data_IF_871934485299
#
_entry.id   IF_871934485299
#
_cell.length_a   1.000
_cell.length_b   1.000
_cell.length_c   1.000
_cell.angle_alpha   90.00
_cell.angle_beta   90.00
_cell.angle_gamma   90.00
#
_symmetry.space_group_name_H-M   'P 1'
#
loop_
_entity.id
_entity.type
_entity.pdbx_description
1 polymer ?
#
# COMPACT_ATOMS: atom_id res chain seq x y z
N UNK A 1 11.08 -10.05 -9.47
CA UNK A 1 11.81 -9.90 -7.88
C UNK A 1 11.54 -8.42 -8.07
N UNK A 2 11.49 -7.62 -6.93
CA UNK A 2 11.53 -5.93 -6.62
C UNK A 2 12.27 -5.95 -5.35
N UNK A 3 13.63 -4.90 -5.08
CA UNK A 3 14.12 -4.30 -4.22
C UNK A 3 14.81 -3.81 -4.67
N UNK A 4 15.19 -2.84 -3.52
CA UNK A 4 15.86 -1.67 -3.30
C UNK A 4 16.51 -0.95 -2.37
N UNK A 5 17.29 0.03 -2.33
CA UNK A 5 17.87 0.56 -1.09
C UNK A 5 17.43 2.04 -1.04
N UNK A 6 17.60 2.60 -0.29
CA UNK A 6 17.62 4.18 0.30
C UNK A 6 18.93 4.56 0.72
N UNK A 7 19.72 5.66 0.57
CA UNK A 7 20.18 6.51 0.83
C UNK A 7 19.60 7.64 1.43
N UNK A 8 19.62 8.12 2.30
CA UNK A 8 19.49 9.58 3.26
C UNK A 8 20.14 10.37 3.78
N UNK A 9 20.99 11.49 3.31
CA UNK A 9 21.71 12.47 4.51
C UNK A 9 20.32 12.71 5.49
N UNK A 10 21.14 12.67 6.45
CA UNK A 10 20.18 13.41 8.00
C UNK A 10 20.57 14.60 8.58
N UNK A 11 19.50 15.74 8.44
CA UNK A 11 19.99 16.74 8.83
C UNK A 11 20.98 17.27 10.10
N UNK A 12 22.21 16.65 9.95
CA UNK A 12 23.34 16.83 11.60
C UNK A 12 24.20 18.08 10.63
N UNK A 13 24.90 18.32 12.05
CA UNK A 13 25.83 19.57 11.65
C UNK A 13 27.05 19.67 10.43
N UNK A 14 27.30 18.13 11.02
CA UNK A 14 28.75 17.71 10.22
C UNK A 14 28.53 16.53 9.11
N UNK A 15 27.45 16.71 8.52
CA UNK A 15 27.38 16.19 6.96
C UNK A 15 27.97 16.81 6.06
N UNK A 16 28.80 16.43 5.62
CA UNK A 16 29.60 16.74 3.99
C UNK A 16 29.10 16.25 2.95
N UNK A 17 29.05 17.58 1.71
CA UNK A 17 28.21 16.52 0.43
C UNK A 17 29.43 15.60 0.18
N UNK A 18 30.78 15.48 0.33
CA UNK A 18 31.69 14.86 0.07
C UNK A 18 31.15 13.38 0.57
N UNK A 19 30.88 12.61 1.76
CA UNK A 19 30.70 11.97 2.29
C UNK A 19 29.43 10.97 1.75
N UNK A 20 28.54 11.96 1.34
CA UNK A 20 27.54 11.22 0.95
C UNK A 20 27.96 10.80 -0.35
N UNK A 21 28.29 11.51 -1.40
CA UNK A 21 29.00 11.32 -2.62
C UNK A 21 29.88 9.90 -2.22
N UNK A 22 30.40 9.61 -1.59
CA UNK A 22 31.40 8.65 -1.64
C UNK A 22 29.96 7.38 -0.93
N UNK A 23 28.85 7.09 -0.53
CA UNK A 23 28.24 5.81 0.26
C UNK A 23 27.55 5.74 -0.83
N UNK A 24 26.93 7.19 -1.63
CA UNK A 24 26.15 6.58 -3.09
C UNK A 24 27.31 5.67 -4.11
N UNK A 25 28.22 6.45 -3.96
CA UNK A 25 29.23 5.48 -5.43
C UNK A 25 29.57 4.06 -4.85
N UNK A 26 29.40 3.87 -3.54
CA UNK A 26 29.73 2.53 -3.25
C UNK A 26 28.22 1.85 -3.04
N UNK A 27 27.39 2.36 -2.75
CA UNK A 27 25.78 1.87 -3.06
C UNK A 27 25.32 1.50 -4.72
N UNK A 28 25.40 1.94 -5.56
CA UNK A 28 25.69 2.09 -6.95
C UNK A 28 26.36 1.07 -7.70
N UNK A 29 27.12 0.27 -6.32
CA UNK A 29 28.71 -1.06 -7.11
C UNK A 29 27.52 -2.29 -6.57
N UNK A 30 26.41 -2.05 -6.12
CA UNK A 30 25.27 -3.00 -5.58
C UNK A 30 24.71 -3.97 -7.04
N UNK A 31 24.94 -5.20 -7.23
CA UNK A 31 24.38 -6.37 -8.13
C UNK A 31 23.00 -6.65 -8.19
N UNK A 32 22.13 -6.64 -8.43
CA UNK A 32 20.90 -7.07 -8.71
C UNK A 32 20.48 -8.24 -8.49
N UNK A 33 21.74 -9.32 -8.57
CA UNK A 33 21.65 -10.80 -8.11
C UNK A 33 22.35 -10.61 -6.38
N UNK A 34 23.05 -9.56 -5.98
CA UNK A 34 23.47 -9.59 -4.82
C UNK A 34 22.32 -9.15 -3.92
N UNK A 35 21.73 -8.03 -4.05
CA UNK A 35 20.50 -7.59 -3.98
C UNK A 35 19.38 -8.19 -3.13
N UNK A 36 19.00 -9.43 -4.57
CA UNK A 36 17.92 -10.62 -4.47
C UNK A 36 18.19 -11.69 -3.90
N UNK A 37 19.64 -12.13 -3.40
CA UNK A 37 20.18 -13.53 -3.50
C UNK A 37 20.83 -13.60 -1.76
N UNK A 38 21.21 -12.60 -1.50
CA UNK A 38 22.25 -12.45 -0.31
C UNK A 38 21.17 -11.86 1.00
N UNK A 39 21.41 -12.32 1.99
CA UNK A 39 20.86 -11.51 2.94
C UNK A 39 21.08 -10.33 3.27
N UNK A 40 20.47 -9.35 4.15
CA UNK A 40 20.74 -8.08 3.81
C UNK A 40 21.82 -8.18 4.26
N UNK A 41 22.17 -8.08 5.78
CA UNK A 41 23.05 -8.12 6.97
C UNK A 41 24.57 -8.25 5.72
N UNK A 42 24.74 -8.94 4.74
CA UNK A 42 25.61 -9.57 3.91
C UNK A 42 26.13 -8.60 3.05
N UNK A 43 25.06 -7.84 2.26
CA UNK A 43 24.74 -7.15 1.23
C UNK A 43 25.38 -5.17 1.90
N UNK A 44 25.04 -5.45 3.10
CA UNK A 44 25.70 -4.35 4.07
C UNK A 44 26.94 -4.15 4.56
N UNK A 45 27.42 -5.66 4.75
CA UNK A 45 28.47 -6.05 5.31
C UNK A 45 29.54 -5.51 3.96
N UNK A 46 29.11 -6.11 2.72
CA UNK A 46 29.74 -5.85 1.27
C UNK A 46 30.20 -4.68 0.69
N UNK A 47 29.14 -3.90 1.27
CA UNK A 47 29.13 -2.46 0.60
C UNK A 47 29.75 -1.62 1.74
N UNK A 48 29.62 -1.47 3.38
CA UNK A 48 30.21 -0.54 3.69
C UNK A 48 31.17 -0.84 5.06
N UNK A 49 31.66 -2.49 5.08
CA UNK A 49 32.57 -3.02 5.96
C UNK A 49 34.10 -2.07 6.10
N UNK A 50 34.59 -1.19 5.68
CA UNK A 50 35.44 0.30 6.05
C UNK A 50 34.53 1.45 7.09
N UNK A 51 33.34 1.18 6.75
CA UNK A 51 32.36 2.22 7.16
C UNK A 51 32.08 2.07 8.70
N UNK A 52 31.93 3.00 10.06
CA UNK A 52 31.05 2.55 11.29
C UNK A 52 29.93 2.74 10.80
N UNK A 53 29.02 1.40 10.67
CA UNK A 53 27.61 1.15 10.59
C UNK A 53 27.23 0.71 11.84
N UNK A 54 25.91 1.10 12.23
CA UNK A 54 25.12 0.37 13.29
C UNK A 54 23.72 -0.06 12.30
N UNK A 55 23.28 -1.02 12.97
CA UNK A 55 21.85 -2.16 12.41
C UNK A 55 21.50 -2.32 12.98
N UNK A 56 19.78 -1.94 12.89
CA UNK A 56 18.77 -1.75 13.43
C UNK A 56 17.77 -2.98 12.82
N UNK A 57 16.89 -3.15 14.11
CA UNK A 57 15.94 -4.42 13.76
C UNK A 57 15.02 -4.52 12.63
N UNK A 58 15.08 -5.43 12.17
CA UNK A 58 14.54 -5.54 10.73
C UNK A 58 13.16 -5.61 10.74
N UNK A 59 12.41 -5.11 9.70
CA UNK A 59 11.05 -5.09 10.10
C UNK A 59 10.06 -5.67 8.97
N UNK A 60 9.43 -6.63 9.26
CA UNK A 60 8.55 -7.34 7.89
C UNK A 60 7.86 -6.78 7.45
N UNK A 61 7.65 -6.68 5.91
CA UNK A 61 7.51 -6.21 5.11
C UNK A 61 6.45 -7.06 3.78
N UNK A 62 4.88 -6.35 4.74
CA UNK A 62 3.96 -7.13 3.51
C UNK A 62 2.84 -6.21 3.02
N UNK A 63 2.75 -6.94 2.03
CA UNK A 63 1.07 -6.57 1.54
C UNK A 63 0.15 -6.57 2.00
N UNK A 64 -0.54 -5.08 2.37
CA UNK A 64 -1.86 -5.02 3.31
C UNK A 64 -2.89 -4.59 2.70
N UNK A 65 -3.85 -4.98 1.75
CA UNK A 65 -4.66 -3.92 1.89
C UNK A 65 -6.31 -3.62 2.92
N UNK A 66 -6.79 -2.85 3.19
CA UNK A 66 -7.82 -2.67 3.86
C UNK A 66 -9.23 -2.51 3.58
N UNK A 67 -9.36 -2.67 2.48
CA UNK A 67 -10.67 -2.84 1.74
C UNK A 67 -11.35 -4.27 2.68
N UNK A 68 -12.44 -3.51 2.10
CA UNK A 68 -13.33 -4.64 2.58
C UNK A 68 -15.16 -4.74 2.53
N UNK A 69 -16.05 -5.63 2.30
CA UNK A 69 -17.44 -5.98 1.87
C UNK A 69 -18.22 -4.91 2.54
N UNK A 70 -17.57 -4.36 3.68
CA UNK A 70 -18.20 -3.43 4.48
C UNK A 70 -17.93 -2.17 4.34
N UNK A 71 -17.04 -1.62 4.48
CA UNK A 71 -16.55 -0.82 3.60
C UNK A 71 -16.72 -0.77 2.21
N UNK A 72 -17.10 -1.24 0.97
CA UNK A 72 -17.78 -1.68 -0.56
C UNK A 72 -19.11 -1.14 -0.39
N UNK A 73 -19.91 -1.42 1.15
CA UNK A 73 -21.37 -1.60 1.62
C UNK A 73 -21.36 -0.09 1.68
N UNK A 74 -20.83 0.29 2.57
CA UNK A 74 -20.99 1.64 3.22
C UNK A 74 -20.24 2.86 1.78
N UNK A 75 -19.62 2.36 0.73
CA UNK A 75 -19.69 3.20 -0.18
C UNK A 75 -21.15 3.15 -1.26
N UNK A 76 -21.51 2.24 -1.52
CA UNK A 76 -23.05 2.20 -2.16
C UNK A 76 -23.67 3.08 -1.22
N UNK A 77 -23.63 2.68 -0.40
CA UNK A 77 -24.98 3.93 0.68
C UNK A 77 -24.74 5.25 0.09
N UNK A 78 -23.72 5.95 -0.33
CA UNK A 78 -23.50 6.78 -0.86
C UNK A 78 -23.80 7.54 -2.31
N UNK A 79 -23.94 6.53 -3.36
CA UNK A 79 -24.74 6.47 -4.47
C UNK A 79 -26.22 6.54 -4.78
N UNK A 80 -26.86 7.33 -5.45
CA UNK A 80 -28.76 7.50 -5.65
C UNK A 80 -29.05 5.90 -6.04
N UNK A 81 -30.06 5.72 -5.25
CA UNK A 81 -31.18 4.41 -5.09
C UNK A 81 -31.26 4.13 -6.76
N UNK A 82 -31.53 5.59 -7.47
CA UNK A 82 -32.07 4.93 -9.07
C UNK A 82 -30.79 4.58 -9.39
N UNK A 83 -29.62 4.82 -9.62
CA UNK A 83 -28.24 4.66 -10.18
C UNK A 83 -28.25 2.41 -9.40
N UNK A 84 -27.96 2.57 -8.63
CA UNK A 84 -28.03 0.93 -8.15
C UNK A 84 -28.98 0.89 -8.27
N UNK A 85 -30.34 0.42 -8.38
CA UNK A 85 -31.34 -0.07 -9.27
C UNK A 85 -31.61 -0.16 -10.69
N UNK A 86 -30.55 0.73 -11.45
CA UNK A 86 -30.66 0.56 -12.80
C UNK A 86 -29.54 -0.50 -13.15
N UNK A 87 -28.23 -0.33 -12.53
CA UNK A 87 -27.67 -1.48 -12.85
C UNK A 87 -27.89 -2.99 -12.16
N UNK A 88 -28.42 -3.10 -11.28
CA UNK A 88 -29.09 -4.35 -10.65
C UNK A 88 -30.38 -5.15 -11.96
N UNK A 89 -30.76 -4.02 -12.53
CA UNK A 89 -31.62 -4.49 -13.33
C UNK A 89 -31.08 -5.18 -14.97
N UNK A 90 -29.75 -4.48 -14.80
CA UNK A 90 -29.35 -4.83 -16.59
C UNK A 90 -28.40 -6.03 -15.94
N UNK A 91 -27.44 -5.65 -14.81
CA UNK A 91 -26.62 -6.58 -14.50
C UNK A 91 -26.75 -8.26 -13.47
N UNK A 92 -27.95 -7.84 -12.36
CA UNK A 92 -28.03 -8.59 -11.74
C UNK A 92 -27.42 -8.22 -10.65
N UNK A 93 -26.25 -8.06 -10.33
CA UNK A 93 -25.05 -7.72 -9.39
C UNK A 93 -24.52 -6.37 -9.32
N UNK A 94 -23.96 -6.31 -8.83
CA UNK A 94 -22.86 -5.35 -8.62
C UNK A 94 -21.60 -5.46 -8.40
N UNK A 95 -20.59 -5.69 -8.89
CA UNK A 95 -19.28 -6.16 -8.69
C UNK A 95 -18.25 -4.57 -8.51
N UNK A 96 -17.99 -4.83 -7.14
CA UNK A 96 -17.52 -3.87 -6.34
C UNK A 96 -15.76 -4.33 -6.30
N UNK A 97 -14.76 -3.80 -7.75
CA UNK A 97 -13.13 -4.21 -7.83
C UNK A 97 -12.34 -2.84 -7.11
N UNK A 98 -11.63 -3.60 -6.05
CA UNK A 98 -10.67 -2.77 -5.19
C UNK A 98 -9.22 -2.50 -6.13
N UNK A 99 -9.39 -1.66 -6.44
CA UNK A 99 -7.96 -0.76 -7.49
C UNK A 99 -6.94 -1.02 -6.80
N UNK A 100 -6.68 -1.11 -5.28
CA UNK A 100 -5.15 -1.65 -4.40
C UNK A 100 -4.81 -3.43 -4.24
N UNK A 101 -6.15 -3.92 -4.54
CA UNK A 101 -5.71 -5.43 -4.60
C UNK A 101 -6.58 -6.14 -5.61
N UNK A 102 -7.15 -6.21 -6.30
CA UNK A 102 -7.93 -6.84 -7.04
C UNK A 102 -8.98 -7.19 -6.73
N UNK A 103 -9.57 -7.25 -5.56
CA UNK A 103 -10.00 -8.08 -4.26
C UNK A 103 -11.87 -7.28 -5.33
N UNK A 104 -12.44 -8.49 -5.54
CA UNK A 104 -14.23 -8.12 -5.92
C UNK A 104 -15.02 -8.51 -4.82
N UNK A 105 -16.39 -7.73 -4.34
CA UNK A 105 -17.09 -8.02 -3.79
C UNK A 105 -18.54 -7.62 -4.72
N UNK A 106 -19.34 -8.67 -4.57
CA UNK A 106 -20.02 -8.63 -5.44
C UNK A 106 -21.42 -8.85 -4.06
N UNK A 107 -22.59 -7.48 -5.25
CA UNK A 107 -23.50 -7.48 -4.20
C UNK A 107 -24.99 -7.42 -5.23
N UNK A 108 -25.66 -8.39 -4.68
CA UNK A 108 -26.94 -8.61 -5.22
C UNK A 108 -28.49 -7.54 -4.70
N UNK A 109 -29.54 -7.77 -5.27
CA UNK A 109 -30.67 -7.24 -4.94
C UNK A 109 -30.43 -7.36 -3.70
N UNK A 110 -30.55 -8.59 -2.88
CA UNK A 110 -30.47 -8.90 -1.28
C UNK A 110 -29.64 -8.34 -0.40
N UNK A 111 -28.88 -8.17 -1.28
CA UNK A 111 -27.35 -7.25 -0.25
C UNK A 111 -28.17 -5.96 0.01
N UNK A 112 -28.23 -4.98 -1.33
CA UNK A 112 -28.41 -4.05 -1.59
C UNK A 112 -29.83 -3.62 -0.53
N UNK A 113 -30.57 -4.33 -0.87
CA UNK A 113 -32.17 -4.12 0.46
C UNK A 113 -31.66 -4.33 1.55
N UNK A 114 -30.67 -5.17 2.24
CA UNK A 114 -30.25 -5.13 3.66
C UNK A 114 -29.22 -3.94 3.69
N UNK A 115 -28.51 -3.85 3.02
CA UNK A 115 -27.58 -2.38 3.03
C UNK A 115 -28.77 -0.61 3.31
N UNK A 116 -29.64 -0.82 2.64
CA UNK A 116 -30.36 0.38 2.55
C UNK A 116 -31.61 0.19 3.81
N UNK A 117 -31.67 -1.24 4.49
CA UNK A 117 -32.63 -1.42 5.48
C UNK A 117 -31.43 -1.26 6.75
N UNK A 118 -30.01 -1.32 6.42
CA UNK A 118 -29.42 -0.68 7.74
C UNK A 118 -28.64 0.63 7.69
N UNK A 119 -29.41 1.35 6.55
CA UNK A 119 -28.76 2.89 6.44
C UNK A 119 -30.21 3.52 7.53
N UNK A 120 -30.25 3.59 8.54
CA UNK A 120 -30.25 4.90 9.68
C UNK A 120 -30.89 5.88 8.88
N UNK A 121 -32.27 6.97 8.24
CA UNK A 121 -32.32 7.98 8.09
C UNK A 121 -31.28 8.72 7.98
N UNK A 122 -30.67 9.22 6.61
CA UNK A 122 -29.78 10.30 6.75
C UNK A 122 -29.36 11.25 7.54
N UNK A 123 -28.60 11.27 8.57
CA UNK A 123 -28.17 12.83 9.30
C UNK A 123 -27.38 13.42 8.13
N UNK A 124 -28.51 14.78 7.69
CA UNK A 124 -27.79 15.92 7.13
C UNK A 124 -26.93 16.81 7.67
N UNK A 125 -25.96 16.59 8.03
CA UNK A 125 -24.81 17.73 7.95
C UNK A 125 -23.41 17.29 7.14
N UNK A 126 -22.97 17.60 5.64
CA UNK A 126 -21.94 18.77 5.77
C UNK A 126 -20.58 18.09 6.21
N UNK A 127 -19.72 18.13 4.87
CA UNK A 127 -18.54 19.21 5.23
C UNK A 127 -18.38 19.26 3.51
#
# INVERSE_FOLDING_TARGET
MAGGMLLQVMPAQDAQAADFEHLATLTETIKAEELFTLPANDVLWRLYHEEEVTVYDPQNVEFKCTCSRERCAGALKTLPDEEIDSILADEGEIDMHCDYCGNHYLFNAMDIAEIRNNASPADPQVH
#
